data_IF_788888480941
#
_entry.id   IF_788888480941
#
_cell.length_a   1.000
_cell.length_b   1.000
_cell.length_c   1.000
_cell.angle_alpha   90.00
_cell.angle_beta   90.00
_cell.angle_gamma   90.00
#
_symmetry.space_group_name_H-M   'P 1'
#
loop_
_entity.id
_entity.type
_entity.pdbx_description
1 polymer ?
#
# COMPACT_ATOMS: atom_id res chain seq x y z
N UNK A 1 19.51 -11.24 -6.90
CA UNK A 1 18.82 -12.22 -6.86
C UNK A 1 17.54 -11.87 -5.62
N UNK A 2 16.64 -12.52 -4.97
CA UNK A 2 15.69 -11.90 -4.24
C UNK A 2 16.19 -12.37 -2.71
N UNK A 3 17.15 -13.51 -2.72
CA UNK A 3 18.01 -13.48 -1.46
C UNK A 3 18.96 -12.46 -1.20
N UNK A 4 19.55 -11.73 -2.33
CA UNK A 4 20.66 -10.28 -2.13
C UNK A 4 19.67 -9.67 -1.56
N UNK A 5 18.75 -9.22 -2.05
CA UNK A 5 17.59 -8.22 -1.69
C UNK A 5 17.53 -8.21 -0.12
N UNK A 6 16.73 -9.76 0.19
CA UNK A 6 16.01 -9.76 1.50
C UNK A 6 17.35 -9.37 2.49
N UNK A 7 19.06 -10.06 2.24
CA UNK A 7 19.90 -9.61 3.00
C UNK A 7 20.26 -8.29 3.21
N UNK A 8 20.17 -7.44 2.22
CA UNK A 8 20.26 -6.00 2.01
C UNK A 8 19.18 -5.24 3.00
N UNK A 9 18.07 -5.65 3.19
CA UNK A 9 16.82 -5.12 3.82
C UNK A 9 16.94 -5.48 5.28
N UNK A 10 17.28 -6.65 5.69
CA UNK A 10 17.56 -7.48 7.02
C UNK A 10 18.76 -6.77 7.68
N UNK A 11 19.86 -6.05 7.15
CA UNK A 11 21.19 -5.70 7.63
C UNK A 11 21.41 -4.05 7.39
N UNK A 12 21.21 -3.67 6.68
CA UNK A 12 21.55 -2.07 6.49
C UNK A 12 20.65 -0.87 6.91
N UNK A 13 19.55 -1.48 6.62
CA UNK A 13 17.77 -0.67 7.30
C UNK A 13 17.71 -0.57 8.53
N UNK A 14 18.63 -0.53 9.60
CA UNK A 14 18.72 -0.64 10.75
C UNK A 14 18.27 0.74 11.17
N UNK A 15 18.75 1.99 11.21
CA UNK A 15 19.06 3.23 11.32
C UNK A 15 18.17 4.45 10.00
N UNK A 16 17.03 4.68 10.67
CA UNK A 16 16.76 5.98 9.45
C UNK A 16 17.80 6.72 9.83
N UNK A 17 18.12 8.25 8.37
CA UNK A 17 18.50 8.91 8.61
C UNK A 17 17.96 10.28 8.66
N UNK A 18 18.40 11.54 8.96
CA UNK A 18 17.67 12.65 8.99
C UNK A 18 16.85 13.19 7.74
N UNK A 19 17.21 12.78 6.77
CA UNK A 19 17.06 12.84 5.17
C UNK A 19 16.08 12.26 4.60
N UNK A 20 15.84 10.99 5.53
CA UNK A 20 14.56 9.90 5.14
C UNK A 20 13.50 10.00 5.95
N UNK A 21 13.28 11.13 7.07
CA UNK A 21 12.58 11.35 7.55
C UNK A 21 11.97 13.01 7.24
N UNK A 22 12.56 13.76 6.51
CA UNK A 22 12.43 14.68 5.76
C UNK A 22 11.49 14.60 4.53
N UNK A 23 12.17 13.65 4.09
CA UNK A 23 11.87 12.85 2.61
C UNK A 23 9.95 12.14 3.06
N UNK A 24 10.19 11.28 3.79
CA UNK A 24 8.79 10.99 4.20
C UNK A 24 7.76 11.73 4.87
N UNK A 25 7.97 12.95 5.65
CA UNK A 25 6.97 14.09 5.83
C UNK A 25 6.78 14.28 4.61
N UNK A 26 7.92 14.79 3.69
CA UNK A 26 7.32 15.33 2.59
C UNK A 26 6.62 14.78 1.45
N UNK A 27 6.97 13.70 1.25
CA UNK A 27 5.65 12.48 0.44
C UNK A 27 4.65 12.25 1.55
N UNK A 28 4.59 12.65 2.36
CA UNK A 28 2.98 12.18 3.48
C UNK A 28 2.19 13.15 3.09
N UNK A 29 2.77 14.75 2.42
CA UNK A 29 1.92 15.41 2.55
C UNK A 29 1.19 15.60 0.98
N UNK A 30 2.60 15.15 0.18
CA UNK A 30 2.26 15.33 -1.57
C UNK A 30 1.07 14.49 -1.50
N UNK A 31 1.12 12.83 -1.24
CA UNK A 31 0.06 12.03 -1.69
C UNK A 31 -0.82 11.93 -0.77
N UNK A 32 -0.96 12.62 0.63
CA UNK A 32 -2.30 13.06 1.23
C UNK A 32 -3.95 13.24 0.37
N UNK A 33 -3.54 14.05 -0.13
CA UNK A 33 -5.06 14.52 -1.14
C UNK A 33 -5.26 13.44 -1.97
N UNK A 34 -4.71 12.84 -2.58
CA UNK A 34 -5.07 11.40 -3.56
C UNK A 34 -5.35 10.37 -2.80
N UNK A 35 -4.84 10.24 -1.72
CA UNK A 35 -5.11 9.20 -0.58
C UNK A 35 -6.42 9.26 -0.08
N UNK A 36 -6.49 11.14 -0.14
CA UNK A 36 -8.13 11.10 1.12
C UNK A 36 -8.92 11.16 -0.31
N UNK A 37 -8.83 11.02 -1.31
CA UNK A 37 -9.78 10.63 -2.60
C UNK A 37 -10.10 9.64 -2.39
N UNK A 38 -9.46 8.92 -2.58
CA UNK A 38 -9.47 7.19 -2.96
C UNK A 38 -9.75 6.97 -1.48
N UNK A 39 -9.53 6.82 -0.02
CA UNK A 39 -10.25 6.54 1.03
C UNK A 39 -11.81 7.47 1.18
N UNK A 40 -12.23 8.47 0.75
CA UNK A 40 -13.34 8.70 0.45
C UNK A 40 -14.55 7.95 -0.09
N UNK A 41 -14.17 7.72 -1.12
CA UNK A 41 -14.62 6.85 -2.19
C UNK A 41 -14.64 5.60 -1.48
N UNK A 42 -13.29 4.92 -0.99
CA UNK A 42 -13.71 3.87 -0.31
C UNK A 42 -14.86 3.05 0.97
N UNK A 43 -14.66 4.21 1.93
CA UNK A 43 -15.64 4.48 2.79
C UNK A 43 -17.41 5.10 2.49
N UNK A 44 -17.16 5.37 1.22
CA UNK A 44 -18.62 5.27 0.40
C UNK A 44 -18.71 3.94 0.23
N UNK A 45 -18.31 3.19 -0.33
CA UNK A 45 -18.31 1.54 -0.58
C UNK A 45 -18.41 0.76 0.47
N UNK A 46 -18.04 1.45 1.73
CA UNK A 46 -18.17 0.65 3.07
C UNK A 46 -19.39 1.09 3.64
N UNK A 47 -20.21 1.98 3.38
CA UNK A 47 -20.98 2.36 3.91
C UNK A 47 -22.26 1.62 3.28
N UNK A 48 -22.17 1.12 2.25
CA UNK A 48 -23.35 0.66 1.56
C UNK A 48 -23.25 -0.99 1.51
N UNK A 49 -22.11 -1.87 2.42
CA UNK A 49 -22.19 -2.64 2.93
C UNK A 49 -23.09 -3.48 3.71
N UNK A 50 -23.89 -4.42 3.55
CA UNK A 50 -24.85 -4.58 4.64
C UNK A 50 -24.11 -6.29 4.94
N UNK A 51 -23.51 -5.84 6.44
CA UNK A 51 -22.86 -7.19 7.03
C UNK A 51 -23.42 -6.88 8.66
N UNK A 52 -23.42 -8.44 8.96
CA UNK A 52 -23.99 -8.63 10.01
C UNK A 52 -23.05 -8.82 11.11
N UNK A 53 -21.44 -8.38 11.19
CA UNK A 53 -20.63 -8.51 12.11
C UNK A 53 -19.41 -7.56 11.72
N UNK A 54 -18.89 -6.79 12.80
CA UNK A 54 -17.70 -6.37 12.67
C UNK A 54 -16.64 -6.93 11.83
N UNK A 55 -16.14 -7.98 12.15
CA UNK A 55 -15.47 -8.95 11.58
C UNK A 55 -15.53 -8.81 10.51
N UNK A 56 -17.26 -9.02 9.86
CA UNK A 56 -17.16 -9.81 8.46
C UNK A 56 -17.22 -8.60 7.76
N UNK A 57 -17.74 -7.19 7.88
CA UNK A 57 -17.09 -5.82 7.94
C UNK A 57 -15.87 -5.46 7.21
N UNK A 58 -14.80 -5.47 8.03
CA UNK A 58 -13.64 -5.46 7.93
C UNK A 58 -13.43 -6.67 6.86
N UNK A 59 -13.34 -7.73 6.66
CA UNK A 59 -12.66 -8.57 6.16
C UNK A 59 -12.94 -8.11 4.75
N UNK A 60 -14.17 -8.15 4.58
CA UNK A 60 -15.65 -7.90 3.04
C UNK A 60 -14.49 -5.86 2.74
N UNK A 61 -14.02 -5.13 3.61
CA UNK A 61 -13.46 -4.14 3.10
C UNK A 61 -11.98 -4.04 2.71
N UNK A 62 -11.39 -5.54 3.84
CA UNK A 62 -10.52 -5.08 3.08
C UNK A 62 -9.92 -6.39 1.77
N UNK A 63 -10.95 -7.19 1.57
CA UNK A 63 -10.89 -7.80 0.72
C UNK A 63 -11.35 -6.92 -0.72
N UNK A 64 -12.32 -6.08 -0.69
CA UNK A 64 -12.52 -5.12 -1.74
C UNK A 64 -11.53 -3.86 -2.06
N UNK A 65 -10.82 -3.41 -0.61
CA UNK A 65 -9.86 -2.85 -1.18
C UNK A 65 -8.31 -3.22 -1.52
N UNK A 66 -8.15 -4.73 -1.46
CA UNK A 66 -6.92 -5.03 -2.02
C UNK A 66 -7.31 -4.91 -3.49
N UNK A 67 -8.66 -5.82 -3.75
CA UNK A 67 -9.17 -6.20 -5.20
C UNK A 67 -8.78 -4.56 -6.05
N UNK A 68 -9.44 -3.68 -5.48
CA UNK A 68 -9.83 -2.08 -6.29
C UNK A 68 -8.06 -1.81 -6.50
N UNK A 69 -7.16 -1.71 -5.35
CA UNK A 69 -5.96 -1.13 -5.33
C UNK A 69 -4.90 -1.99 -6.53
N UNK A 70 -5.39 -3.13 -6.70
CA UNK A 70 -4.43 -4.10 -7.65
C UNK A 70 -4.90 -4.64 -8.96
N UNK A 71 -6.23 -4.04 -9.30
CA UNK A 71 -7.27 -4.56 -10.49
C UNK A 71 -6.27 -4.34 -11.82
N UNK A 72 -6.16 -2.60 -11.33
CA UNK A 72 -5.56 -1.77 -12.82
C UNK A 72 -3.87 -2.88 -13.10
N UNK A 73 -3.68 -3.39 -12.22
CA UNK A 73 -1.87 -3.51 -12.08
C UNK A 73 -2.21 -4.97 -12.66
N UNK A 74 -3.06 -5.73 -11.98
CA UNK A 74 -3.50 -7.04 -13.09
C UNK A 74 -3.99 -7.07 -14.49
N UNK A 75 -4.90 -5.97 -14.53
CA UNK A 75 -5.11 -5.96 -16.05
C UNK A 75 -3.91 -5.96 -17.15
N UNK A 76 -3.24 -4.61 -16.74
CA UNK A 76 -1.97 -4.47 -17.04
C UNK A 76 -1.08 -5.49 -17.41
N UNK A 77 -0.98 -6.26 -15.83
CA UNK A 77 -0.52 -7.23 -16.39
C UNK A 77 -0.86 -8.63 -17.39
N UNK A 78 -1.34 -9.10 -17.36
CA UNK A 78 -2.62 -9.42 -18.10
C UNK A 78 -2.51 -9.42 -19.82
N UNK A 79 -2.35 -8.44 -19.65
CA UNK A 79 -2.15 -7.36 -21.38
C UNK A 79 -0.36 -7.48 -22.15
N UNK A 80 0.33 -6.71 -20.93
CA UNK A 80 1.45 -6.78 -21.36
C UNK A 80 2.48 -8.29 -21.17
N UNK A 81 1.82 -9.44 -20.36
CA UNK A 81 2.51 -10.10 -19.76
C UNK A 81 2.32 -11.74 -19.97
N UNK A 82 1.25 -11.29 -21.38
CA UNK A 82 0.45 -12.87 -21.52
C UNK A 82 0.99 -13.96 -21.75
N UNK A 83 2.51 -14.20 -22.11
CA UNK A 83 3.45 -14.79 -22.11
C UNK A 83 4.01 -15.02 -20.63
N UNK A 84 3.65 -15.87 -20.21
CA UNK A 84 4.00 -16.03 -18.35
C UNK A 84 5.57 -16.81 -18.67
N UNK A 85 6.49 -17.24 -19.68
CA UNK A 85 7.84 -17.31 -19.73
C UNK A 85 8.69 -16.23 -19.53
N UNK A 86 8.30 -14.83 -20.09
CA UNK A 86 8.81 -13.66 -20.20
C UNK A 86 8.84 -12.90 -18.85
N UNK A 87 9.00 -12.90 -17.67
CA UNK A 87 8.62 -11.87 -16.40
C UNK A 87 10.36 -11.15 -16.72
N UNK A 88 10.37 -9.78 -16.58
CA UNK A 88 11.03 -9.09 -17.05
C UNK A 88 11.76 -8.54 -15.40
N UNK A 89 13.49 -8.47 -15.53
CA UNK A 89 13.66 -8.00 -14.31
C UNK A 89 13.68 -7.11 -13.25
N UNK A 90 12.05 -7.03 -13.15
CA UNK A 90 10.96 -5.67 -12.59
C UNK A 90 10.49 -6.84 -12.12
N UNK A 91 10.22 -7.93 -12.10
CA UNK A 91 8.96 -8.89 -11.43
C UNK A 91 9.17 -8.62 -9.82
N UNK A 92 10.43 -8.88 -8.80
CA UNK A 92 10.57 -8.65 -7.87
C UNK A 92 9.61 -7.99 -7.21
N UNK A 93 10.13 -6.25 -7.45
CA UNK A 93 9.05 -4.65 -7.15
C UNK A 93 7.58 -5.37 -7.70
N UNK A 94 7.14 -5.90 -8.25
CA UNK A 94 5.96 -6.26 -8.40
C UNK A 94 5.26 -7.13 -7.54
N UNK A 95 6.04 -8.06 -6.93
CA UNK A 95 5.75 -9.15 -5.66
C UNK A 95 5.51 -8.13 -4.63
N UNK A 96 6.53 -7.69 -4.33
CA UNK A 96 6.59 -6.40 -3.40
C UNK A 96 5.47 -5.50 -2.86
N UNK A 97 4.99 -4.93 -3.99
CA UNK A 97 4.25 -4.30 -3.91
C UNK A 97 2.76 -4.75 -3.63
N UNK A 98 2.67 -6.15 -4.40
CA UNK A 98 1.34 -6.68 -4.46
C UNK A 98 1.32 -7.29 -2.55
N UNK A 99 2.61 -7.23 -2.08
CA UNK A 99 2.74 -7.92 -0.74
C UNK A 99 2.37 -6.19 0.69
N UNK A 100 2.73 -5.63 -0.14
CA UNK A 100 2.71 -4.15 0.50
C UNK A 100 1.45 -3.98 0.31
N UNK A 101 0.48 -4.11 -1.01
CA UNK A 101 -0.90 -3.35 -0.72
C UNK A 101 -1.47 -4.61 0.07
N UNK A 102 -1.43 -5.65 0.21
CA UNK A 102 -2.10 -6.66 1.01
C UNK A 102 -2.18 -6.12 2.75
N UNK A 103 -0.82 -5.50 2.91
CA UNK A 103 -0.50 -5.20 4.49
C UNK A 103 -0.98 -4.01 4.32
N UNK A 104 -1.48 -3.17 3.80
CA UNK A 104 -1.58 -1.56 3.62
C UNK A 104 -3.20 -1.58 3.92
N UNK A 105 -3.83 -2.89 3.44
CA UNK A 105 -5.16 -2.84 3.10
C UNK A 105 -5.76 -3.49 4.62
N UNK A 106 -4.88 -4.30 4.95
CA UNK A 106 -5.36 -4.87 6.54
C UNK A 106 -5.06 -3.47 7.18
N UNK A 107 -4.14 -3.08 7.59
CA UNK A 107 -3.59 -1.82 8.75
C UNK A 107 -4.39 -0.59 8.13
N UNK A 108 -4.67 -0.21 7.27
CA UNK A 108 -5.56 1.27 7.00
C UNK A 108 -6.83 0.94 7.44
N UNK A 109 -7.69 -0.25 6.89
CA UNK A 109 -9.18 -0.40 7.46
C UNK A 109 -9.22 -0.76 8.81
N UNK A 110 -8.41 -1.46 9.38
CA UNK A 110 -8.09 -1.39 10.93
C UNK A 110 -8.11 -0.48 12.09
N UNK A 111 -7.29 0.70 11.35
CA UNK A 111 -7.22 2.12 11.65
C UNK A 111 -8.06 2.92 11.88
N UNK A 112 -8.86 2.97 10.46
CA UNK A 112 -10.25 3.60 10.21
C UNK A 112 -11.53 2.98 11.26
N UNK A 113 -11.92 1.59 11.16
CA UNK A 113 -12.58 1.02 12.20
C UNK A 113 -12.28 1.27 13.31
N UNK A 114 -11.15 1.19 14.31
CA UNK A 114 -10.94 1.03 15.51
C UNK A 114 -10.68 2.91 15.68
N UNK A 115 -10.50 3.85 15.09
CA UNK A 115 -10.64 5.30 15.14
C UNK A 115 -11.86 5.64 15.26
N UNK A 116 -13.24 4.97 15.33
CA UNK A 116 -14.46 5.75 15.37
C UNK A 116 -15.22 6.00 13.56
N UNK A 117 -14.68 5.42 12.78
CA UNK A 117 -14.61 5.71 11.02
C UNK A 117 -14.12 7.17 11.02
N UNK A 118 -12.89 7.40 11.74
CA UNK A 118 -12.32 8.58 11.19
C UNK A 118 -11.58 8.86 9.84
N UNK A 119 -12.17 9.19 9.27
CA UNK A 119 -11.63 9.16 7.83
C UNK A 119 -9.78 10.41 6.87
N UNK A 120 -10.08 11.24 7.97
CA UNK A 120 -8.73 11.65 8.18
C UNK A 120 -7.51 10.90 8.73
N UNK A 121 -7.86 10.76 9.90
CA UNK A 121 -7.17 9.58 10.94
C UNK A 121 -6.38 8.58 10.09
N UNK A 122 -7.12 7.56 9.35
CA UNK A 122 -6.80 6.55 8.16
C UNK A 122 -6.48 7.07 7.16
N UNK A 123 -6.13 8.22 6.38
CA UNK A 123 -6.01 8.77 5.13
C UNK A 123 -4.58 9.13 5.81
N UNK A 124 -4.26 10.06 6.75
CA UNK A 124 -3.19 10.61 7.07
C UNK A 124 -2.25 9.36 7.54
N UNK A 125 -2.51 8.23 8.38
CA UNK A 125 -2.32 6.76 8.79
C UNK A 125 -1.53 6.00 7.21
N UNK A 126 -2.61 5.69 6.18
CA UNK A 126 -2.19 5.20 4.73
C UNK A 126 -0.73 6.26 4.29
N UNK A 127 -0.99 7.69 4.32
CA UNK A 127 -0.01 8.61 3.76
C UNK A 127 1.30 8.26 4.38
N UNK A 128 1.32 8.39 5.50
CA UNK A 128 2.56 7.77 6.34
C UNK A 128 2.84 6.42 6.20
N UNK A 129 1.86 5.46 6.10
CA UNK A 129 2.64 4.50 5.75
C UNK A 129 3.18 4.08 4.49
N UNK A 130 2.21 4.37 3.69
CA UNK A 130 2.93 4.58 2.07
C UNK A 130 4.17 5.03 1.79
N UNK A 131 4.28 6.23 2.56
CA UNK A 131 5.22 7.64 2.26
C UNK A 131 6.85 6.47 2.99
N UNK A 132 6.76 5.99 3.95
CA UNK A 132 7.78 5.21 5.14
C UNK A 132 8.05 3.73 4.22
N UNK A 133 7.10 3.19 3.78
CA UNK A 133 7.78 2.04 3.17
C UNK A 133 7.93 2.33 1.39
N UNK A 134 7.67 3.33 0.61
CA UNK A 134 7.94 3.86 -0.35
C UNK A 134 9.27 4.15 -0.22
N UNK A 135 10.22 4.87 0.89
CA UNK A 135 11.49 5.24 0.68
C UNK A 135 12.55 4.48 1.30
N UNK A 136 11.87 3.67 2.22
CA UNK A 136 12.62 2.58 3.12
C UNK A 136 12.89 0.69 2.54
N UNK A 137 11.39 0.60 1.89
CA UNK A 137 11.35 -0.57 1.37
C UNK A 137 11.70 -0.50 -0.15
N UNK A 138 11.31 0.56 -0.60
CA UNK A 138 11.05 0.87 -2.32
C UNK A 138 11.96 1.75 -3.13
N UNK A 139 13.58 1.72 -2.22
CA UNK A 139 13.91 3.15 -2.80
C UNK A 139 14.82 3.12 -4.45
N UNK A 140 14.48 1.75 -5.17
CA UNK A 140 14.29 2.00 -6.18
C UNK A 140 13.18 2.39 -7.55
N UNK A 141 12.07 2.43 -6.62
CA UNK A 141 11.09 3.76 -7.48
C UNK A 141 11.44 5.41 -8.08
N UNK A 142 12.84 5.17 -7.60
CA UNK A 142 13.46 6.27 -8.48
C UNK A 142 13.73 7.76 -7.62
N UNK A 143 14.51 7.54 -7.40
CA UNK A 143 15.06 9.02 -7.20
C UNK A 143 16.89 8.74 -6.60
N UNK A 144 17.47 7.81 -7.66
CA UNK A 144 18.59 7.59 -8.09
C UNK A 144 19.02 6.87 -8.86
#
# INVERSE_FOLDING_TARGET
SAMAVGWHWSVENIQISTNEIVNIIGLTLICFPFFFIKEFYFRNVHGCLKTSSRSSEYFAMVFIGIFMDNFLLGIIMFFKYANLFYMPDNSPYIFGWIIFSIIQQFTTTWVYMWSGRNILGSTMFLSIFFAWMSIIFLPSFGFV
#
